data_IF_008980615294
#
_entry.id   IF_008980615294
#
_cell.length_a   1.000
_cell.length_b   1.000
_cell.length_c   1.000
_cell.angle_alpha   90.00
_cell.angle_beta   90.00
_cell.angle_gamma   90.00
#
_symmetry.space_group_name_H-M   'P 1'
#
loop_
_entity.id
_entity.type
_entity.pdbx_description
1 polymer ?
#
# COMPACT_ATOMS: atom_id res chain seq x y z
N UNK A 1 6.01 6.63 3.18
CA UNK A 1 6.30 7.17 2.22
C UNK A 1 4.61 6.75 1.26
N UNK A 2 4.48 5.13 1.19
CA UNK A 2 2.93 4.85 0.31
C UNK A 2 1.58 5.38 1.05
N UNK A 3 1.54 5.36 2.24
CA UNK A 3 0.38 6.04 3.18
C UNK A 3 -0.07 7.52 2.68
N UNK A 4 1.45 8.54 2.61
CA UNK A 4 1.24 9.47 2.47
C UNK A 4 0.98 9.73 0.89
N UNK A 5 1.30 8.93 0.00
CA UNK A 5 0.91 8.93 -1.46
C UNK A 5 -0.67 8.42 -1.48
N UNK A 6 -1.09 6.91 -1.02
CA UNK A 6 -2.47 6.87 -0.83
C UNK A 6 -3.67 8.42 -0.01
N UNK A 7 -2.71 8.54 0.60
CA UNK A 7 -4.01 9.86 0.92
C UNK A 7 -4.12 10.98 0.32
N UNK A 8 -3.12 11.68 -0.28
CA UNK A 8 -3.03 12.63 -1.09
C UNK A 8 -3.76 12.14 -2.63
N UNK A 9 -3.63 10.86 -3.00
CA UNK A 9 -4.49 10.32 -3.95
C UNK A 9 -6.63 10.70 -3.69
N UNK A 10 -6.23 9.55 -2.71
CA UNK A 10 -7.90 9.76 -2.60
C UNK A 10 -8.22 10.84 -2.16
N UNK A 11 -7.78 11.65 -1.23
CA UNK A 11 -7.80 13.51 -1.14
C UNK A 11 -8.67 14.07 -2.13
N UNK A 12 -7.38 13.77 -3.14
CA UNK A 12 -7.74 14.62 -4.45
C UNK A 12 -8.60 14.01 -5.48
N UNK A 13 -9.03 12.60 -5.47
CA UNK A 13 -10.57 11.61 -5.88
C UNK A 13 -11.56 12.35 -4.94
N UNK A 14 -11.25 13.37 -3.99
CA UNK A 14 -12.83 13.30 -2.60
C UNK A 14 -13.32 11.77 -2.56
N UNK A 15 -12.27 11.04 -2.60
CA UNK A 15 -12.56 9.66 -1.85
C UNK A 15 -12.81 9.71 -0.20
N UNK A 16 -14.19 8.99 -0.03
CA UNK A 16 -14.45 8.99 2.11
C UNK A 16 -13.30 8.35 2.55
N UNK A 17 -12.98 8.68 3.68
CA UNK A 17 -12.20 8.45 4.65
C UNK A 17 -11.21 8.25 4.36
N UNK A 18 -10.84 8.99 3.24
CA UNK A 18 -8.99 9.30 2.51
C UNK A 18 -7.98 8.81 3.98
N UNK A 19 -8.33 9.87 5.06
CA UNK A 19 -7.16 9.47 5.59
C UNK A 19 -7.06 8.54 6.70
N UNK A 20 -8.65 8.14 7.11
CA UNK A 20 -8.57 6.38 7.56
C UNK A 20 -7.57 5.18 7.04
N UNK A 21 -8.09 5.51 5.80
CA UNK A 21 -7.58 4.25 4.53
C UNK A 21 -5.89 4.39 4.68
N UNK A 22 -5.57 5.86 4.17
CA UNK A 22 -4.74 6.40 4.44
C UNK A 22 -3.49 5.78 5.74
N UNK A 23 -3.95 5.77 7.02
CA UNK A 23 -3.89 5.24 8.27
C UNK A 23 -3.40 3.63 7.99
N UNK A 24 -4.93 3.39 7.60
CA UNK A 24 -5.08 1.87 7.79
C UNK A 24 -3.42 1.03 6.62
N UNK A 25 -3.62 1.99 5.63
CA UNK A 25 -1.92 2.01 4.78
C UNK A 25 -1.03 1.86 5.20
N UNK A 26 -0.71 2.60 6.22
CA UNK A 26 0.18 2.87 6.88
C UNK A 26 0.72 1.62 8.06
N UNK A 27 -0.05 1.43 8.63
CA UNK A 27 -0.55 -0.33 9.17
C UNK A 27 -0.07 -1.49 9.03
N UNK A 28 -0.60 -1.10 7.86
CA UNK A 28 -0.97 -2.58 7.04
C UNK A 28 0.75 -2.82 6.39
N UNK A 29 1.12 -1.43 5.79
CA UNK A 29 2.49 -1.63 5.09
C UNK A 29 3.45 -2.04 6.51
N UNK A 30 3.43 -2.71 7.99
CA UNK A 30 3.90 -3.34 8.46
C UNK A 30 4.38 -4.77 8.08
N UNK A 31 3.30 -4.94 7.73
CA UNK A 31 3.59 -6.47 6.77
C UNK A 31 4.66 -6.75 5.77
N UNK A 32 5.46 -7.41 5.54
CA UNK A 32 5.82 -6.97 3.78
C UNK A 32 4.76 -7.73 2.83
N UNK A 33 5.09 -7.20 1.78
CA UNK A 33 4.49 -7.62 0.73
C UNK A 33 2.87 -7.75 1.13
N UNK A 34 2.34 -8.23 2.22
CA UNK A 34 0.92 -9.13 2.26
C UNK A 34 0.09 -7.59 2.60
N UNK A 35 1.02 -6.63 3.34
CA UNK A 35 0.28 -5.91 4.15
C UNK A 35 -0.03 -4.82 2.94
N UNK A 36 0.75 -3.98 1.98
CA UNK A 36 0.54 -3.36 0.85
C UNK A 36 -0.64 -3.81 -0.01
N UNK A 37 -0.70 -5.30 -0.45
CA UNK A 37 -1.09 -5.77 -1.17
C UNK A 37 -3.10 -5.34 -0.73
N UNK A 38 -3.18 -5.78 0.97
CA UNK A 38 -4.57 -5.73 1.40
C UNK A 38 -4.70 -4.51 1.59
N UNK A 39 -3.90 -3.67 1.63
CA UNK A 39 -3.71 -1.75 2.19
C UNK A 39 -4.68 -1.43 0.46
N UNK A 40 -4.34 -1.74 -0.59
CA UNK A 40 -4.73 -1.53 -2.00
C UNK A 40 -6.24 -1.83 -2.36
N UNK A 41 -6.75 -2.88 -1.47
CA UNK A 41 -7.69 -3.68 -1.64
C UNK A 41 -9.01 -2.87 -0.84
N UNK A 42 -8.53 -2.01 0.22
CA UNK A 42 -9.53 -1.53 1.49
C UNK A 42 -10.39 -0.80 1.10
N UNK A 43 -9.78 -0.05 -0.22
CA UNK A 43 -11.12 1.10 -0.62
C UNK A 43 -12.53 -0.09 -1.20
N UNK A 44 -12.11 -0.92 -1.50
CA UNK A 44 -13.34 -2.00 -2.32
C UNK A 44 -14.43 -1.83 -1.71
N UNK A 45 -14.94 -2.49 -0.30
CA UNK A 45 -15.95 -2.53 -0.09
C UNK A 45 -16.24 -1.33 0.42
N UNK A 46 -15.74 -0.16 0.77
CA UNK A 46 -15.68 1.43 0.90
C UNK A 46 -17.12 1.80 -0.23
N UNK A 47 -16.24 1.37 -1.66
CA UNK A 47 -17.00 1.57 -2.82
C UNK A 47 -18.11 1.02 -3.15
N UNK A 48 -18.56 -0.23 -2.32
CA UNK A 48 -19.81 -1.41 -2.19
C UNK A 48 -20.92 -0.64 -1.45
N UNK A 49 -20.05 0.35 -0.30
CA UNK A 49 -21.30 0.68 0.83
C UNK A 49 -21.76 2.17 0.51
N UNK A 50 -20.86 2.94 -0.10
CA UNK A 50 -20.91 4.58 -0.72
C UNK A 50 -21.21 4.81 -2.12
N UNK A 51 -22.72 5.01 -2.15
CA UNK A 51 -22.74 5.26 -3.30
C UNK A 51 -22.82 6.55 -4.31
N UNK A 52 -22.09 7.72 -3.32
CA UNK A 52 -21.78 8.80 -3.74
C UNK A 52 -19.84 8.68 -4.22
N UNK A 53 -19.27 7.35 -4.49
CA UNK A 53 -18.72 7.17 -4.86
C UNK A 53 -18.52 6.32 -6.71
N UNK A 54 -18.70 7.03 -7.51
CA UNK A 54 -18.41 7.08 -9.05
C UNK A 54 -17.67 5.40 -9.14
N UNK A 55 -17.83 5.00 -10.17
CA UNK A 55 -17.16 3.48 -10.39
C UNK A 55 -15.72 4.13 -11.05
N UNK A 56 -15.41 5.35 -11.52
CA UNK A 56 -13.86 5.96 -11.97
C UNK A 56 -13.24 6.07 -10.98
N UNK A 57 -13.75 6.82 -10.19
CA UNK A 57 -13.26 7.13 -8.59
C UNK A 57 -12.41 5.86 -7.97
N UNK A 58 -13.93 4.89 -7.76
CA UNK A 58 -13.32 3.68 -7.24
C UNK A 58 -11.94 3.41 -8.15
N UNK A 59 -11.87 2.99 -9.33
CA UNK A 59 -10.86 2.17 -10.28
C UNK A 59 -9.79 3.34 -9.81
N UNK A 60 -9.73 4.44 -9.78
CA UNK A 60 -8.34 5.27 -9.54
C UNK A 60 -8.17 5.03 -8.35
N UNK A 61 -8.93 4.86 -7.30
CA UNK A 61 -8.46 4.38 -5.58
C UNK A 61 -8.11 3.74 -5.84
N UNK A 62 -7.85 2.41 -6.35
CA UNK A 62 -7.29 1.25 -6.42
C UNK A 62 -5.70 1.26 -7.31
N UNK A 63 -5.90 1.59 -8.74
CA UNK A 63 -4.93 1.68 -9.55
C UNK A 63 -3.81 2.39 -8.81
N UNK A 64 -4.18 3.79 -8.75
CA UNK A 64 -2.96 4.61 -8.22
C UNK A 64 -2.40 4.31 -6.98
N UNK A 65 -2.70 3.80 -6.07
CA UNK A 65 -2.41 3.62 -5.14
C UNK A 65 -1.26 1.88 -4.96
N UNK A 66 -2.08 0.87 -5.94
CA UNK A 66 -1.74 -0.44 -6.69
C UNK A 66 -0.53 -0.01 -7.36
N UNK A 67 -0.10 0.86 -8.26
CA UNK A 67 0.60 1.15 -8.82
C UNK A 67 2.41 2.08 -8.35
N UNK A 68 1.58 2.71 -7.70
CA UNK A 68 2.85 3.11 -6.60
C UNK A 68 3.34 1.64 -5.58
N UNK A 69 2.74 1.24 -5.03
CA UNK A 69 2.95 -0.10 -4.45
C UNK A 69 4.12 -1.09 -5.41
N UNK A 70 3.64 -1.18 -6.17
CA UNK A 70 4.75 -1.66 -7.60
C UNK A 70 5.64 -1.53 -7.90
N UNK A 71 5.75 -0.31 -7.96
CA UNK A 71 6.96 0.91 -8.47
C UNK A 71 7.85 0.76 -6.71
N UNK A 72 7.55 0.79 -5.79
CA UNK A 72 8.28 0.87 -4.56
C UNK A 72 8.77 -0.63 -4.60
N UNK A 73 8.25 -1.53 -4.71
CA UNK A 73 8.37 -2.58 -4.39
C UNK A 73 9.18 -3.39 -5.54
N UNK A 74 9.04 -3.35 -7.08
CA UNK A 74 10.37 -3.40 -7.76
C UNK A 74 11.50 -2.68 -8.36
N UNK A 75 11.20 -0.81 -8.25
CA UNK A 75 12.45 -0.77 -9.05
C UNK A 75 13.40 -0.12 -7.42
N UNK A 76 12.18 0.85 -6.37
CA UNK A 76 12.99 1.78 -5.30
C UNK A 76 13.95 0.55 -4.38
N UNK A 77 12.90 -0.68 -3.95
CA UNK A 77 13.53 -1.87 -2.93
C UNK A 77 14.73 -2.38 -3.59
N UNK A 78 14.65 -2.78 -4.83
CA UNK A 78 15.68 -3.62 -5.34
C UNK A 78 16.97 -2.58 -5.79
N UNK A 79 16.84 -1.06 -6.08
CA UNK A 79 18.06 -0.41 -6.52
C UNK A 79 18.74 0.25 -4.84
N UNK A 80 17.68 0.33 -3.83
CA UNK A 80 18.34 0.45 -2.54
C UNK A 80 19.20 -0.68 -1.96
N UNK A 81 18.35 -2.03 -2.23
CA UNK A 81 19.34 -2.93 -1.25
C UNK A 81 20.00 -3.87 -2.13
N UNK A 82 19.95 -3.67 -3.80
CA UNK A 82 20.66 -4.93 -4.53
C UNK A 82 22.27 -4.51 -4.31
N UNK A 83 22.53 -3.28 -3.45
CA UNK A 83 24.24 -3.78 -3.64
C UNK A 83 24.76 -4.12 -2.41
N UNK A 84 23.95 -4.30 -1.60
CA UNK A 84 24.81 -4.60 -0.01
C UNK A 84 23.81 -5.22 0.94
N UNK A 85 22.50 -6.59 0.68
CA UNK A 85 22.33 -7.85 1.69
C UNK A 85 23.08 -9.01 1.28
N UNK A 86 24.15 -9.27 2.05
CA UNK A 86 25.07 -10.20 2.15
C UNK A 86 24.02 -10.54 3.61
N UNK A 87 22.70 -10.41 3.59
CA UNK A 87 22.13 -10.94 4.83
C UNK A 87 22.32 -12.50 4.35
N UNK A 88 22.77 -12.82 6.22
CA UNK A 88 22.80 -14.63 6.10
C UNK A 88 21.68 -14.71 6.09
N UNK A 89 20.98 -15.89 5.42
CA UNK A 89 19.60 -16.53 5.38
C UNK A 89 19.41 -16.68 6.68
N UNK A 90 19.69 -17.11 7.93
CA UNK A 90 19.57 -17.00 9.06
C UNK A 90 18.74 -15.68 9.51
N UNK A 91 19.19 -14.83 9.36
CA UNK A 91 18.61 -13.09 9.80
C UNK A 91 17.15 -12.68 8.93
N UNK A 92 17.09 -13.48 7.97
CA UNK A 92 15.66 -13.16 7.18
C UNK A 92 14.84 -14.45 7.91
N UNK A 93 15.39 -15.46 8.09
CA UNK A 93 14.35 -16.37 8.89
C UNK A 93 13.75 -16.44 10.06
N UNK A 94 14.62 -15.66 10.71
CA UNK A 94 14.53 -15.07 12.33
C UNK A 94 13.45 -13.38 12.33
N UNK A 95 13.44 -12.67 11.21
CA UNK A 95 12.81 -11.71 11.19
C UNK A 95 11.11 -11.75 10.78
N UNK A 96 11.17 -12.67 10.21
CA UNK A 96 10.20 -13.76 9.81
C UNK A 96 9.38 -14.38 10.90
N UNK A 97 10.32 -15.08 11.78
CA UNK A 97 9.76 -15.24 13.08
C UNK A 97 9.55 -14.78 14.25
N UNK A 98 10.26 -13.49 14.28
CA UNK A 98 9.62 -12.67 15.58
C UNK A 98 8.78 -11.43 15.05
N UNK A 99 7.97 -11.28 13.91
CA UNK A 99 6.99 -10.56 13.57
C UNK A 99 5.65 -11.49 13.86
#
# INVERSE_FOLDING_TARGET
TLASFTFLVLTFLGFPLSLFLAIATYILTFVPNLGPLTAVMLPLPICMLDASVTTGSAVLAILLPGLAHVLMGNFVEPNLFGSHFRMSPVIILFSIGVW
#
